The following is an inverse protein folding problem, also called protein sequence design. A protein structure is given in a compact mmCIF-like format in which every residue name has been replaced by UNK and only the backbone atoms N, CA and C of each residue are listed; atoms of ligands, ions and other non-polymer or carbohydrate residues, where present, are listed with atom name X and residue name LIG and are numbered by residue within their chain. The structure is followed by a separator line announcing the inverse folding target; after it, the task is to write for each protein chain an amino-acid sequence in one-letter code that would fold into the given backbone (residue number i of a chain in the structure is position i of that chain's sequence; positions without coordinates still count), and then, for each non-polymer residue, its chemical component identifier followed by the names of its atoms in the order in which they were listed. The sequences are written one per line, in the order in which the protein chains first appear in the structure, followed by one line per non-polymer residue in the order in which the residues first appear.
data_IF_163712280675
#
_entry.id   IF_163712280675
#
_cell.length_a   1.000
_cell.length_b   1.000
_cell.length_c   1.000
_cell.angle_alpha   90.00
_cell.angle_beta   90.00
_cell.angle_gamma   90.00
#
_symmetry.space_group_name_H-M   'P 1'
#
loop_
_entity.id
_entity.type
_entity.pdbx_description
1 polymer ?
#
# COMPACT_ATOMS: atom_id res chain seq x y z
N UNK A 1 -57.38 33.96 -12.33
CA UNK A 1 -56.21 34.61 -13.65
C UNK A 1 -55.61 35.49 -12.88
N UNK A 2 -54.10 35.44 -13.01
CA UNK A 2 -52.71 36.20 -12.59
C UNK A 2 -52.56 35.86 -11.35
N UNK A 3 -51.43 35.89 -10.42
CA UNK A 3 -50.19 35.46 -10.71
C UNK A 3 -49.54 35.20 -9.79
N UNK A 4 -49.03 33.75 -9.34
CA UNK A 4 -48.47 33.20 -8.07
C UNK A 4 -46.64 34.01 -8.13
N UNK A 5 -46.03 34.91 -7.19
CA UNK A 5 -44.98 35.59 -7.02
C UNK A 5 -44.18 34.70 -7.26
N UNK A 6 -43.38 34.94 -8.24
CA UNK A 6 -41.92 34.28 -8.43
C UNK A 6 -41.00 34.50 -7.22
N UNK A 7 -40.37 33.56 -6.87
CA UNK A 7 -38.77 33.37 -6.09
C UNK A 7 -38.96 32.54 -5.57
N UNK A 8 -38.32 31.38 -5.68
CA UNK A 8 -37.53 29.90 -5.24
C UNK A 8 -36.30 30.23 -5.40
N UNK A 9 -35.66 30.77 -4.31
CA UNK A 9 -34.58 31.34 -4.49
C UNK A 9 -33.45 30.14 -3.79
N UNK A 10 -32.49 29.74 -4.48
CA UNK A 10 -30.89 28.94 -3.51
C UNK A 10 -31.45 27.66 -3.13
N UNK A 11 -31.57 26.89 -4.22
CA UNK A 11 -30.76 25.58 -4.54
C UNK A 11 -30.13 25.59 -4.95
N UNK A 12 -28.70 25.28 -5.04
CA UNK A 12 -27.51 25.17 -5.31
C UNK A 12 -26.12 25.71 -3.98
N UNK A 13 -25.93 24.86 -2.90
CA UNK A 13 -24.97 24.68 -2.28
C UNK A 13 -24.27 23.48 -2.62
N UNK A 14 -23.61 23.60 -3.72
CA UNK A 14 -22.27 22.38 -4.17
C UNK A 14 -21.63 23.04 -3.30
N UNK A 15 -22.15 21.72 -1.53
CA UNK A 15 -21.19 21.28 -0.90
C UNK A 15 -20.26 20.84 -1.28
N UNK A 16 -19.28 20.98 -1.87
CA UNK A 16 -18.10 20.05 -2.32
C UNK A 16 -17.53 19.60 -1.05
N UNK A 17 -18.34 18.39 -1.10
CA UNK A 17 -17.34 17.26 -0.87
C UNK A 17 -15.72 16.96 -1.49
N UNK A 18 -15.31 18.16 -0.91
CA UNK A 18 -13.56 18.19 -0.96
C UNK A 18 -13.47 16.81 -0.34
N UNK A 19 -12.79 15.25 -1.64
CA UNK A 19 -12.10 14.86 -1.28
C UNK A 19 -10.75 15.93 -0.61
N UNK A 20 -11.12 15.16 0.82
CA UNK A 20 -9.94 15.41 2.04
C UNK A 20 -9.46 14.10 1.19
N UNK A 21 -8.39 13.94 0.39
CA UNK A 21 -7.23 13.09 -0.24
C UNK A 21 -6.38 14.02 1.01
N UNK A 22 -6.49 13.51 2.43
CA UNK A 22 -5.67 13.43 3.08
C UNK A 22 -3.92 13.08 2.27
N UNK A 23 -3.66 14.57 1.69
CA UNK A 23 -2.11 14.29 1.66
C UNK A 23 -1.73 14.30 3.10
N UNK A 24 -1.34 12.99 3.44
CA UNK A 24 -0.29 12.59 4.10
C UNK A 24 0.71 12.31 3.32
N UNK A 25 1.56 13.35 3.20
CA UNK A 25 2.72 13.41 2.27
C UNK A 25 3.42 12.32 2.69
N UNK A 26 3.27 11.02 2.02
CA UNK A 26 4.30 9.45 2.51
C UNK A 26 5.60 9.91 2.16
N UNK A 27 6.77 9.57 3.28
CA UNK A 27 7.70 10.02 2.89
C UNK A 27 8.35 9.10 2.02
N UNK A 28 9.36 9.31 1.27
CA UNK A 28 10.47 8.40 0.49
C UNK A 28 10.79 7.30 1.02
N UNK A 29 11.22 7.76 2.43
CA UNK A 29 11.85 6.34 3.04
C UNK A 29 10.59 5.24 3.23
N UNK A 30 9.65 6.06 3.41
CA UNK A 30 8.69 4.70 4.00
C UNK A 30 8.05 4.01 2.69
N UNK A 31 7.85 4.91 1.44
CA UNK A 31 7.77 4.35 0.18
C UNK A 31 9.25 3.32 -0.47
N UNK A 32 10.33 3.57 0.10
CA UNK A 32 11.26 2.41 -0.03
C UNK A 32 10.89 1.25 0.91
N UNK A 33 10.92 1.69 2.54
CA UNK A 33 10.70 0.13 3.02
C UNK A 33 9.61 -0.54 2.27
N UNK A 34 8.49 0.19 1.53
CA UNK A 34 7.07 -0.41 0.94
C UNK A 34 7.83 -1.46 -0.48
N UNK A 35 8.91 -0.54 -1.17
CA UNK A 35 9.26 -1.27 -2.12
C UNK A 35 10.19 -2.58 -2.06
N UNK A 36 10.94 -2.53 -0.52
CA UNK A 36 11.61 -3.77 -0.14
C UNK A 36 10.48 -5.27 0.91
N UNK A 37 9.55 -4.24 1.29
CA UNK A 37 8.82 -5.66 1.52
C UNK A 37 8.20 -5.78 0.49
N UNK A 38 7.75 -5.31 -0.87
CA UNK A 38 6.88 -6.35 -1.95
C UNK A 38 8.12 -7.02 -2.56
N UNK A 39 9.07 -6.75 -2.70
CA UNK A 39 10.41 -7.89 -3.03
C UNK A 39 10.00 -9.24 -2.15
N UNK A 40 9.73 -8.73 -0.58
CA UNK A 40 10.12 -10.18 0.06
C UNK A 40 8.87 -10.95 0.01
N UNK A 41 7.69 -10.23 -0.18
CA UNK A 41 6.75 -10.99 -0.86
C UNK A 41 6.72 -11.32 -2.21
N UNK A 42 6.69 -11.05 -3.08
CA UNK A 42 7.14 -12.01 -4.34
C UNK A 42 8.32 -13.54 -3.90
N UNK A 43 9.30 -12.98 -3.33
CA UNK A 43 10.72 -13.99 -2.64
C UNK A 43 10.19 -15.23 -2.03
N UNK A 44 9.33 -14.99 -0.80
CA UNK A 44 8.52 -15.35 -0.08
C UNK A 44 7.27 -16.32 -0.86
N UNK A 45 6.46 -16.24 -1.80
CA UNK A 45 5.88 -16.52 -2.67
C UNK A 45 6.34 -17.54 -3.35
N UNK A 46 7.81 -17.50 -3.92
CA UNK A 46 8.55 -17.98 -5.01
C UNK A 46 9.40 -19.18 -3.82
N UNK A 47 9.75 -19.24 -3.54
CA UNK A 47 10.60 -19.87 -2.48
C UNK A 47 10.59 -20.25 -1.30
N UNK A 48 9.31 -19.85 -0.58
CA UNK A 48 8.85 -20.58 0.81
C UNK A 48 7.68 -21.26 1.32
N UNK A 49 7.43 -21.75 0.02
CA UNK A 49 5.99 -22.44 -0.07
C UNK A 49 5.90 -23.53 1.17
N UNK A 50 7.12 -24.05 1.46
CA UNK A 50 7.44 -25.17 2.52
C UNK A 50 7.34 -24.40 3.97
N UNK A 51 7.59 -23.22 3.62
CA UNK A 51 7.38 -22.30 5.41
C UNK A 51 6.35 -22.62 6.24
N UNK A 52 6.69 -23.43 7.75
CA UNK A 52 5.45 -23.21 8.68
C UNK A 52 4.39 -22.36 8.55
N UNK A 53 4.80 -21.13 7.86
CA UNK A 53 3.76 -20.01 8.60
C UNK A 53 2.95 -19.57 6.81
N UNK A 54 3.41 -20.30 5.69
CA UNK A 54 3.19 -20.10 4.52
C UNK A 54 2.35 -19.54 3.90
N UNK A 55 0.73 -20.37 4.20
CA UNK A 55 -0.40 -20.47 4.06
C UNK A 55 -0.79 -19.45 5.34
N UNK A 56 -0.20 -18.91 6.39
CA UNK A 56 -1.00 -18.24 7.32
C UNK A 56 -0.47 -16.64 6.61
N UNK A 57 0.66 -16.12 6.53
CA UNK A 57 1.07 -15.09 5.70
C UNK A 57 0.26 -14.75 4.58
N UNK A 58 0.26 -15.59 3.80
CA UNK A 58 -0.55 -14.88 2.04
C UNK A 58 -2.06 -15.54 2.50
N UNK A 59 -2.85 -16.19 3.27
CA UNK A 59 -4.11 -15.93 3.20
C UNK A 59 -4.69 -14.50 4.01
N UNK A 60 -3.16 -13.90 4.91
CA UNK A 60 -3.85 -12.52 6.05
C UNK A 60 -3.45 -11.24 5.09
N UNK A 61 -2.17 -11.62 4.03
CA UNK A 61 -2.25 -10.55 3.02
C UNK A 61 -3.41 -10.55 1.98
N UNK A 62 -4.15 -11.02 1.84
CA UNK A 62 -5.35 -11.17 0.63
C UNK A 62 -6.17 -10.48 1.50
N UNK A 63 -6.74 -10.22 2.76
CA UNK A 63 -7.48 -9.84 3.76
C UNK A 63 -6.92 -8.53 4.28
N UNK A 64 -5.45 -8.28 4.25
CA UNK A 64 -4.92 -6.82 4.95
C UNK A 64 -5.07 -5.50 4.14
N UNK A 65 -6.15 -4.99 4.65
CA UNK A 65 -6.65 -3.32 4.45
C UNK A 65 -5.71 -2.46 4.02
N UNK A 66 -4.32 -2.83 4.68
CA UNK A 66 -2.90 -2.18 4.90
C UNK A 66 -2.20 -2.35 3.34
N UNK A 67 -2.13 -3.70 2.93
CA UNK A 67 -1.84 -4.26 1.85
C UNK A 67 -2.85 -3.68 0.67
N UNK A 68 -4.31 -4.07 1.04
CA UNK A 68 -5.15 -3.10 -0.28
C UNK A 68 -4.79 -1.89 -0.52
N UNK A 69 -4.44 -0.86 0.62
CA UNK A 69 -4.34 0.38 0.22
C UNK A 69 -3.02 0.95 0.04
N UNK A 70 -1.61 -0.13 0.46
CA UNK A 70 -0.65 0.24 -0.01
C UNK A 70 -0.65 -0.20 -1.85
N UNK A 71 -1.38 -1.13 -1.87
CA UNK A 71 -0.76 -1.67 -3.68
C UNK A 71 -1.60 -0.99 -4.37
N UNK A 72 -2.97 0.02 -3.85
CA UNK A 72 -3.57 1.31 -4.75
C UNK A 72 -2.82 2.37 -4.87
N UNK A 73 -2.14 2.73 -3.85
CA UNK A 73 -0.77 3.73 -3.68
C UNK A 73 0.12 3.63 -5.03
N UNK A 74 0.65 2.31 -5.40
CA UNK A 74 1.71 2.51 -5.96
C UNK A 74 1.39 2.72 -7.59
N UNK A 75 0.06 2.72 -7.81
CA UNK A 75 -0.32 3.60 -9.00
C UNK A 75 -0.56 5.19 -9.24
N UNK A 76 -0.19 5.41 -8.21
CA UNK A 76 -0.52 7.26 -7.46
C UNK A 76 0.92 8.07 -7.06
N UNK A 77 2.22 7.08 -7.36
CA UNK A 77 3.75 7.60 -7.21
C UNK A 77 3.63 8.85 -7.87
N UNK A 78 4.42 9.89 -7.41
CA UNK A 78 5.41 10.39 -8.32
C UNK A 78 6.63 10.32 -8.56
N UNK A 79 7.13 10.83 -9.52
CA UNK A 79 8.69 10.49 -10.06
C UNK A 79 9.67 10.25 -9.05
N UNK A 80 9.61 10.97 -7.33
CA UNK A 80 10.66 11.09 -6.68
C UNK A 80 10.38 9.63 -5.82
N UNK A 81 8.68 9.51 -6.18
CA UNK A 81 9.04 8.26 -4.90
C UNK A 81 8.81 6.68 -5.80
N UNK A 82 8.73 6.36 -6.70
CA UNK A 82 8.85 5.64 -7.72
C UNK A 82 10.52 5.22 -7.42
N UNK A 83 11.54 6.43 -7.80
CA UNK A 83 13.16 6.10 -7.46
C UNK A 83 13.13 5.67 -6.31
N UNK A 84 12.16 5.70 -5.29
CA UNK A 84 12.76 5.32 -3.88
C UNK A 84 11.95 4.12 -3.51
N UNK A 85 10.53 3.69 -4.11
CA UNK A 85 10.43 2.30 -4.62
C UNK A 85 11.72 1.20 -5.03
N UNK A 86 11.67 1.94 -6.22
CA UNK A 86 13.45 1.24 -6.71
C UNK A 86 14.20 0.99 -6.15
N UNK A 87 14.76 1.58 -5.39
CA UNK A 87 15.66 1.53 -4.38
C UNK A 87 15.34 0.72 -3.33
N UNK A 88 14.27 0.94 -2.78
CA UNK A 88 13.69 -0.46 -1.88
C UNK A 88 13.94 -1.60 -1.99
N UNK A 89 13.15 -2.11 -3.50
CA UNK A 89 13.09 -3.03 -4.22
C UNK A 89 14.81 -4.01 -4.81
N UNK A 90 15.09 -3.17 -4.87
CA UNK A 90 16.31 -3.35 -5.36
C UNK A 90 17.40 -3.60 -3.92
N UNK A 91 17.64 -3.04 -2.86
CA UNK A 91 18.07 -3.23 -1.64
C UNK A 91 17.52 -4.32 -0.98
N UNK A 92 16.11 -4.61 -1.05
CA UNK A 92 16.14 -6.01 -0.61
C UNK A 92 16.64 -7.43 -1.49
N UNK A 93 16.32 -6.99 -2.95
CA UNK A 93 16.69 -8.52 -3.64
C UNK A 93 18.36 -8.52 -3.35
N UNK A 94 19.05 -7.66 -2.86
CA UNK A 94 20.26 -7.78 -2.97
C UNK A 94 20.87 -8.45 -1.59
N UNK A 95 19.76 -8.27 -0.48
CA UNK A 95 20.18 -9.13 0.62
C UNK A 95 19.77 -9.95 0.78
N UNK A 96 18.44 -10.61 -0.15
CA UNK A 96 17.73 -12.05 -0.48
C UNK A 96 19.02 -12.32 -1.36
N UNK A 97 19.75 -12.14 -2.08
CA UNK A 97 20.52 -12.84 -3.45
C UNK A 97 21.54 -12.99 -2.37
N UNK A 98 22.64 -12.18 -1.53
CA UNK A 98 23.19 -12.58 -0.37
C UNK A 98 23.11 -13.73 0.71
N UNK A 99 21.82 -14.35 0.37
CA UNK A 99 21.61 -15.12 1.45
C UNK A 99 21.24 -14.76 2.94
N UNK A 100 21.49 -13.32 3.08
CA UNK A 100 20.97 -12.70 4.62
C UNK A 100 20.03 -12.38 5.21
N UNK A 101 18.88 -13.17 4.39
CA UNK A 101 17.91 -13.74 4.66
C UNK A 101 16.82 -14.90 4.44
N UNK A 102 16.19 -15.64 5.31
CA UNK A 102 15.43 -17.18 4.90
C UNK A 102 14.01 -16.47 4.82
N UNK A 103 13.32 -17.26 4.97
CA UNK A 103 11.96 -17.96 5.14
C UNK A 103 11.48 -17.25 6.34
N UNK A 104 11.84 -17.55 7.52
CA UNK A 104 11.41 -17.15 8.77
C UNK A 104 11.21 -16.09 8.92
N UNK A 105 12.38 -14.97 8.62
CA UNK A 105 12.76 -13.84 8.98
C UNK A 105 11.63 -13.15 7.50
N UNK A 106 11.45 -13.64 6.48
CA UNK A 106 10.28 -12.72 5.08
C UNK A 106 9.20 -13.00 5.98
N UNK A 107 8.95 -13.84 6.60
CA UNK A 107 7.53 -14.33 7.32
C UNK A 107 7.39 -13.45 8.22
N UNK A 108 8.08 -12.73 9.22
CA UNK A 108 7.92 -12.10 10.28
C UNK A 108 7.84 -10.59 9.48
N UNK A 109 8.95 -10.42 8.81
CA UNK A 109 8.94 -8.71 8.09
C UNK A 109 7.70 -8.77 7.46
N UNK A 110 7.03 -9.44 6.61
CA UNK A 110 5.53 -9.69 6.09
C UNK A 110 4.41 -9.43 7.08
N UNK A 111 4.33 -10.25 8.38
CA UNK A 111 3.68 -9.98 8.99
C UNK A 111 3.42 -9.34 10.15
N UNK A 112 4.70 -8.38 10.54
CA UNK A 112 4.80 -7.44 10.56
C UNK A 112 4.34 -6.20 10.14
N UNK A 113 4.47 -6.21 8.84
CA UNK A 113 3.98 -4.95 7.63
C UNK A 113 2.29 -5.17 7.64
N UNK A 114 2.12 -6.35 7.67
CA UNK A 114 0.24 -6.67 7.10
C UNK A 114 -0.07 -7.87 8.09
N UNK A 115 0.08 -8.13 8.97
CA UNK A 115 -0.29 -9.24 9.43
C UNK A 115 -1.40 -8.79 10.15
N UNK A 116 -0.93 -7.95 11.02
CA UNK A 116 -1.61 -7.11 12.23
C UNK A 116 -2.62 -6.24 11.74
N UNK A 117 -4.05 -6.47 12.38
CA UNK A 117 -5.04 -5.62 12.17
C UNK A 117 -5.83 -5.72 13.62
#
# INVERSE_FOLDING_TARGET
MKTIVKSIIALLFIVNSSFAFHDVEVANEEIAVLGGVWTQIFAYEEYCFDNQYYDTVIDRLMISPRFERYSSELDHLNERQELAWERGTIGAAAVIDAGQTDCDIMASVIWEWFGEN
#
